data_IF_908357349590
#
_entry.id   IF_908357349590
#
_cell.length_a   1.000
_cell.length_b   1.000
_cell.length_c   1.000
_cell.angle_alpha   90.00
_cell.angle_beta   90.00
_cell.angle_gamma   90.00
#
_symmetry.space_group_name_H-M   'P 1'
#
loop_
_entity.id
_entity.type
_entity.pdbx_description
1 polymer ?
#
# COMPACT_ATOMS: atom_id res chain seq x y z
N UNK A 1 -2.04 -24.03 -2.23
CA UNK A 1 -2.48 -22.55 -1.99
C UNK A 1 -3.18 -22.13 -3.60
N UNK A 2 -4.31 -22.32 -3.54
CA UNK A 2 -4.97 -21.84 -4.93
C UNK A 2 -4.77 -19.90 -4.53
N UNK A 3 -4.50 -19.34 -6.23
CA UNK A 3 -4.58 -17.95 -5.86
C UNK A 3 -6.01 -17.33 -5.48
N UNK A 4 -7.29 -17.66 -6.31
CA UNK A 4 -8.30 -17.14 -6.33
C UNK A 4 -8.96 -17.15 -4.19
N UNK A 5 -8.63 -18.03 -3.62
CA UNK A 5 -8.47 -18.20 -2.15
C UNK A 5 -7.79 -17.37 -1.57
N UNK A 6 -6.25 -16.56 -1.61
CA UNK A 6 -5.81 -15.73 -1.36
C UNK A 6 -5.89 -14.46 -1.96
N UNK A 7 -6.69 -14.46 -2.83
CA UNK A 7 -7.29 -12.96 -3.40
C UNK A 7 -8.82 -12.63 -2.52
N UNK A 8 -9.22 -13.80 -2.50
CA UNK A 8 -10.69 -13.51 -1.63
C UNK A 8 -9.97 -13.22 -0.19
N UNK A 9 -8.95 -13.42 0.29
CA UNK A 9 -8.92 -13.87 2.00
C UNK A 9 -7.80 -12.62 2.23
N UNK A 10 -6.93 -12.26 1.60
CA UNK A 10 -5.96 -10.93 1.99
C UNK A 10 -6.10 -9.44 1.34
N UNK A 11 -7.25 -10.18 -0.27
CA UNK A 11 -6.71 -8.71 -1.06
C UNK A 11 -7.98 -7.48 -0.87
N UNK A 12 -8.96 -7.53 0.10
CA UNK A 12 -9.73 -6.60 0.77
C UNK A 12 -8.77 -5.98 1.67
N UNK A 13 -8.29 -7.06 2.85
CA UNK A 13 -7.33 -6.65 4.29
C UNK A 13 -6.31 -5.62 3.90
N UNK A 14 -5.21 -6.33 2.92
CA UNK A 14 -4.25 -5.69 2.25
C UNK A 14 -4.51 -4.54 1.74
N UNK A 15 -5.39 -3.92 0.62
CA UNK A 15 -5.77 -2.76 0.60
C UNK A 15 -6.86 -1.94 1.02
N UNK A 16 -7.30 -2.62 2.26
CA UNK A 16 -7.55 -1.29 4.01
C UNK A 16 -5.98 -0.77 4.12
N UNK A 17 -5.32 -1.66 4.38
CA UNK A 17 -4.05 -1.35 4.62
C UNK A 17 -3.19 -0.46 4.04
N UNK A 18 -2.89 -0.47 2.99
CA UNK A 18 -2.69 0.77 1.66
C UNK A 18 -3.30 1.97 1.95
N UNK A 19 -4.67 1.75 1.65
CA UNK A 19 -5.56 3.10 1.66
C UNK A 19 -4.98 3.99 3.28
N UNK A 20 -4.82 3.60 4.08
CA UNK A 20 -4.42 4.09 5.12
C UNK A 20 -3.20 4.61 5.59
N UNK A 21 -2.40 4.05 4.49
CA UNK A 21 -0.89 5.02 4.07
C UNK A 21 -0.71 6.08 2.84
N UNK A 22 -1.72 5.65 1.91
CA UNK A 22 -1.58 6.24 0.36
C UNK A 22 -3.33 6.82 0.14
N UNK A 23 -3.03 8.09 0.13
CA UNK A 23 -4.19 8.91 0.40
C UNK A 23 -5.33 8.75 -1.05
N UNK A 24 -5.01 8.26 -1.78
CA UNK A 24 -5.26 7.95 -3.25
C UNK A 24 -5.62 6.35 -3.43
N UNK A 25 -7.56 6.28 -3.95
CA UNK A 25 -7.15 4.72 -3.50
C UNK A 25 -7.38 4.61 -4.77
N UNK A 26 -6.86 5.25 -6.28
CA UNK A 26 -6.78 4.58 -7.32
C UNK A 26 -4.77 3.95 -7.34
N UNK A 27 -3.88 4.89 -6.32
CA UNK A 27 -2.50 4.53 -6.54
C UNK A 27 -2.90 3.38 -5.14
N UNK A 28 -3.84 3.02 -4.65
CA UNK A 28 -3.34 2.17 -3.92
C UNK A 28 -4.16 0.79 -4.36
N UNK A 29 -4.98 0.90 -5.25
CA UNK A 29 -5.24 -0.09 -6.05
C UNK A 29 -4.16 -0.74 -6.78
N UNK A 30 -3.60 -0.15 -7.21
CA UNK A 30 -2.35 -0.04 -8.00
C UNK A 30 -1.33 -0.62 -7.17
N UNK A 31 -0.80 -0.47 -6.43
CA UNK A 31 0.13 -0.74 -5.39
C UNK A 31 -0.55 -2.28 -4.85
N UNK A 32 -1.50 -2.40 -4.71
CA UNK A 32 -1.58 -3.47 -4.75
C UNK A 32 -2.32 -5.18 -5.51
N UNK A 33 -1.82 -4.45 -6.98
CA UNK A 33 -2.22 -5.29 -8.25
C UNK A 33 -0.37 -5.03 -8.15
N UNK A 34 0.24 -4.08 -7.89
CA UNK A 34 1.84 -5.16 -8.19
C UNK A 34 2.47 -5.61 -7.25
N UNK A 35 1.27 -5.88 -5.14
CA UNK A 35 1.75 -6.64 -4.67
C UNK A 35 1.35 -8.25 -4.75
N UNK A 36 0.06 -7.99 -5.78
CA UNK A 36 -0.10 -9.71 -5.83
C UNK A 36 0.70 -9.96 -7.71
N UNK A 37 0.70 -9.13 -8.40
CA UNK A 37 2.14 -9.43 -9.57
C UNK A 37 3.37 -10.11 -8.99
N UNK A 38 4.22 -10.01 -8.22
CA UNK A 38 4.92 -10.22 -7.20
C UNK A 38 4.17 -11.99 -6.34
N UNK A 39 3.26 -11.69 -5.98
CA UNK A 39 2.72 -13.21 -5.50
C UNK A 39 2.79 -14.24 -6.53
N UNK A 40 1.76 -13.39 -7.80
CA UNK A 40 1.75 -14.52 -8.81
C UNK A 40 3.48 -15.12 -9.35
N UNK A 41 4.45 -14.19 -10.26
CA UNK A 41 5.52 -14.53 -9.74
C UNK A 41 6.65 -15.68 -8.46
N UNK A 42 6.24 -15.35 -7.63
CA UNK A 42 6.24 -16.36 -6.36
C UNK A 42 5.79 -17.16 -6.13
N UNK A 43 4.77 -17.25 -6.23
CA UNK A 43 3.83 -18.31 -5.65
C UNK A 43 4.66 -19.74 -5.56
N UNK A 44 5.07 -20.15 -6.33
CA UNK A 44 6.28 -21.74 -6.38
C UNK A 44 7.04 -21.45 -5.38
N UNK A 45 7.26 -20.76 -4.60
CA UNK A 45 8.07 -20.64 -3.06
C UNK A 45 7.44 -20.27 -1.68
N UNK A 46 6.23 -19.88 -2.10
CA UNK A 46 5.45 -19.41 -0.83
C UNK A 46 4.47 -20.75 -0.87
N UNK A 47 5.19 -21.61 -0.63
CA UNK A 47 4.30 -23.46 0.16
C UNK A 47 3.26 -22.96 1.44
N UNK A 48 3.84 -22.32 2.70
CA UNK A 48 3.27 -22.28 3.53
C UNK A 48 2.46 -21.14 4.01
N UNK A 49 1.14 -21.40 4.13
CA UNK A 49 0.27 -20.62 4.77
C UNK A 49 -0.03 -19.73 5.64
N UNK A 50 1.01 -20.20 6.54
CA UNK A 50 1.56 -19.03 7.91
C UNK A 50 2.20 -18.04 7.69
N UNK A 51 3.14 -18.22 6.07
CA UNK A 51 3.93 -17.32 5.93
C UNK A 51 3.25 -16.27 4.67
N UNK A 52 2.36 -16.47 4.13
CA UNK A 52 1.46 -15.38 2.88
C UNK A 52 1.08 -14.44 3.18
N UNK A 53 0.33 -14.43 4.26
CA UNK A 53 -0.10 -13.19 5.65
C UNK A 53 0.84 -12.07 5.36
N UNK A 54 2.00 -12.77 6.33
CA UNK A 54 2.83 -12.04 6.99
C UNK A 54 3.69 -11.12 5.53
N UNK A 55 4.38 -12.25 4.41
CA UNK A 55 4.86 -11.72 3.07
C UNK A 55 4.14 -10.60 2.59
N UNK A 56 2.41 -10.98 2.10
CA UNK A 56 1.95 -9.86 1.86
C UNK A 56 1.86 -8.29 2.40
N UNK A 57 2.20 -8.41 3.86
CA UNK A 57 2.27 -7.05 4.25
C UNK A 57 3.37 -6.38 4.34
N UNK A 58 4.95 -7.56 4.06
CA UNK A 58 6.21 -6.67 4.14
C UNK A 58 5.89 -6.40 2.81
N UNK A 59 5.80 -7.27 1.69
CA UNK A 59 5.74 -6.70 0.06
C UNK A 59 4.81 -5.32 0.27
N UNK A 60 3.02 -5.45 0.36
CA UNK A 60 2.66 -4.19 0.60
C UNK A 60 3.30 -2.93 1.13
N UNK A 61 4.21 -3.06 2.38
CA UNK A 61 4.87 -2.03 3.22
C UNK A 61 5.98 -1.56 2.20
N UNK A 62 6.94 -2.55 1.35
CA UNK A 62 7.88 -1.94 0.35
C UNK A 62 7.52 -1.21 -0.98
N UNK A 63 6.83 -1.70 -1.15
CA UNK A 63 5.68 -1.16 -2.39
C UNK A 63 5.06 0.57 -2.22
N UNK A 64 4.84 0.22 -0.73
CA UNK A 64 4.62 1.92 -0.13
C UNK A 64 5.42 2.67 -0.61
N UNK A 65 6.90 2.61 0.26
CA UNK A 65 8.26 2.92 0.29
C UNK A 65 8.60 3.23 -1.16
N UNK A 66 8.60 2.26 -2.03
CA UNK A 66 8.97 2.74 -3.44
C UNK A 66 8.37 3.56 -4.22
N UNK A 67 6.70 3.52 -3.87
CA UNK A 67 5.61 4.50 -4.12
C UNK A 67 6.36 6.11 -4.35
N UNK A 68 6.49 6.18 -2.40
CA UNK A 68 6.14 7.58 -2.15
C UNK A 68 7.96 8.10 -2.50
N UNK A 69 9.04 7.18 -2.55
CA UNK A 69 10.32 7.40 -3.38
C UNK A 69 10.29 7.89 -4.66
N UNK A 70 9.62 6.88 -5.50
CA UNK A 70 9.24 7.60 -6.95
C UNK A 70 8.46 8.86 -7.14
N UNK A 71 7.47 9.24 -6.29
CA UNK A 71 6.81 10.48 -6.03
C UNK A 71 7.91 11.65 -5.61
N UNK A 72 8.72 11.09 -4.79
CA UNK A 72 9.46 12.31 -4.39
C UNK A 72 10.92 12.75 -5.33
N UNK A 73 10.95 11.55 -6.58
CA UNK A 73 11.91 11.51 -7.35
C UNK A 73 11.49 12.01 -8.75
N UNK A 74 10.25 12.61 -8.90
CA UNK A 74 10.11 13.11 -9.83
C UNK A 74 10.45 14.98 -9.80
N UNK A 75 10.94 15.00 -11.44
CA UNK A 75 11.17 16.73 -11.49
C UNK A 75 9.97 17.51 -10.93
N UNK A 76 10.18 18.61 -9.99
CA UNK A 76 8.89 19.49 -9.73
C UNK A 76 8.43 20.04 -10.98
N UNK A 77 8.85 20.27 -12.28
CA UNK A 77 7.88 20.46 -13.58
C UNK A 77 6.84 19.62 -13.76
N UNK A 78 6.97 17.80 -13.01
CA UNK A 78 5.99 17.07 -13.62
C UNK A 78 4.59 17.32 -13.01
N UNK A 79 4.32 17.98 -12.57
CA UNK A 79 3.28 18.18 -11.39
C UNK A 79 1.53 18.71 -12.30
N UNK A 80 0.72 17.51 -12.55
CA UNK A 80 -0.27 17.33 -12.95
C UNK A 80 -1.00 17.77 -11.26
N UNK A 81 -1.98 18.81 -11.03
CA UNK A 81 -2.46 18.85 -9.92
C UNK A 81 -3.40 18.14 -9.14
N UNK A 82 -3.04 16.96 -8.49
CA UNK A 82 -4.05 16.65 -7.65
C UNK A 82 -4.08 16.58 -6.01
N UNK A 83 -4.71 17.70 -5.24
CA UNK A 83 -4.89 17.54 -3.75
C UNK A 83 -3.65 17.90 -3.41
N UNK A 84 -3.38 18.64 -2.40
CA UNK A 84 -2.54 18.89 -1.30
C UNK A 84 -3.33 18.10 -0.20
N UNK A 85 -2.27 17.20 0.24
CA UNK A 85 -2.57 16.03 1.55
C UNK A 85 -1.45 16.67 2.37
N UNK A 86 -2.12 17.19 3.75
CA UNK A 86 -1.29 17.61 4.93
C UNK A 86 -0.27 16.61 5.47
N UNK A 87 0.65 17.43 6.01
CA UNK A 87 2.12 16.59 6.23
C UNK A 87 1.62 15.75 7.57
N UNK A 88 2.34 14.70 7.77
CA UNK A 88 2.11 13.66 8.51
C UNK A 88 2.45 14.68 9.91
N UNK A 89 2.85 15.27 10.31
CA UNK A 89 3.08 16.49 11.34
C UNK A 89 1.61 17.30 11.54
N UNK A 90 0.97 17.48 10.53
CA UNK A 90 -0.25 17.96 11.05
C UNK A 90 -1.61 17.08 10.70
N UNK A 91 -1.12 16.03 10.84
CA UNK A 91 -2.26 14.66 11.14
C UNK A 91 -2.22 14.72 12.91
N UNK A 92 -1.25 14.85 13.53
CA UNK A 92 -1.00 14.23 14.88
C UNK A 92 -1.37 15.68 15.69
N UNK A 93 -1.13 17.00 15.37
CA UNK A 93 -1.75 18.24 15.65
C UNK A 93 -3.10 18.25 16.03
N UNK A 94 -3.92 18.13 14.25
CA UNK A 94 -5.56 17.67 14.51
C UNK A 94 -6.28 16.51 15.71
N UNK A 95 -5.45 15.33 15.61
CA UNK A 95 -5.62 14.50 16.98
C UNK A 95 -6.12 14.43 18.30
N UNK A 96 -4.84 15.31 18.86
CA UNK A 96 -4.62 16.20 19.51
C UNK A 96 -5.67 17.40 20.59
N UNK A 97 -5.79 18.25 19.54
CA UNK A 97 -6.57 19.48 19.81
C UNK A 97 -8.68 18.48 20.23
N UNK A 98 -8.82 17.31 19.70
CA UNK A 98 -10.30 17.16 19.98
C UNK A 98 -10.30 16.24 21.16
N UNK A 99 -9.37 16.26 22.02
CA UNK A 99 -9.47 15.76 23.35
C UNK A 99 -9.03 16.56 24.48
N UNK A 100 -9.23 17.68 24.11
CA UNK A 100 -9.54 18.97 25.34
C UNK A 100 -10.86 19.49 25.63
#
# INVERSE_FOLDING_TARGET
MDVETVWHELGEPILRFICQRVSNRWDAEDILQDVFSKFLANTGKLRDESQVESWFYRVARNSIVDYYRKKKDLPLDASYVEGETPSVEEQENLNHERVA
#
